data_IF_661625894106
#
_entry.id   IF_661625894106
#
_cell.length_a   1.000
_cell.length_b   1.000
_cell.length_c   1.000
_cell.angle_alpha   90.00
_cell.angle_beta   90.00
_cell.angle_gamma   90.00
#
_symmetry.space_group_name_H-M   'P 1'
#
loop_
_entity.id
_entity.type
_entity.pdbx_description
1 polymer ?
#
# COMPACT_ATOMS: atom_id res chain seq x y z
N UNK A 1 13.61 -2.81 6.14
CA UNK A 1 14.76 -2.70 5.62
C UNK A 1 15.81 -1.62 5.75
N UNK A 2 15.30 -0.71 5.52
CA UNK A 2 16.10 0.41 6.14
C UNK A 2 16.62 0.77 7.56
N UNK A 3 15.78 0.22 8.85
CA UNK A 3 15.88 0.43 10.06
C UNK A 3 17.10 -0.64 10.61
N UNK A 4 17.31 -1.80 9.34
CA UNK A 4 18.11 -2.82 9.11
C UNK A 4 19.50 -2.57 8.39
N UNK A 5 19.90 -1.66 7.94
CA UNK A 5 21.12 -0.87 7.04
C UNK A 5 20.78 -1.61 5.85
N UNK A 6 19.43 -2.58 5.55
CA UNK A 6 19.21 -2.82 3.95
C UNK A 6 18.91 -1.93 2.95
N UNK A 7 19.78 -1.56 1.76
CA UNK A 7 19.49 -1.24 0.41
C UNK A 7 18.09 -1.40 0.27
N UNK A 8 16.97 -0.39 -0.32
CA UNK A 8 16.03 -0.52 -0.92
C UNK A 8 15.75 -1.62 -2.48
N UNK A 9 17.09 -1.87 -3.47
CA UNK A 9 17.26 -2.07 -4.69
C UNK A 9 17.83 -3.58 -4.06
N UNK A 10 18.83 -4.17 -3.34
CA UNK A 10 18.65 -5.10 -2.59
C UNK A 10 17.72 -6.50 -2.61
N UNK A 11 16.90 -5.34 -1.12
CA UNK A 11 15.29 -6.15 -0.88
C UNK A 11 14.65 -6.64 -1.76
N UNK A 12 14.16 -5.45 -2.94
CA UNK A 12 13.78 -5.53 -4.26
C UNK A 12 13.98 -6.72 -5.10
N UNK A 13 15.04 -6.99 -5.64
CA UNK A 13 15.88 -7.61 -5.89
C UNK A 13 15.81 -8.88 -5.50
N UNK A 14 16.03 -9.55 -4.45
CA UNK A 14 15.33 -10.99 -3.26
C UNK A 14 13.62 -11.38 -3.78
N UNK A 15 13.14 -9.86 -3.45
CA UNK A 15 11.54 -10.17 -2.82
C UNK A 15 10.77 -10.38 -4.30
N UNK A 16 11.62 -9.86 -5.45
CA UNK A 16 10.98 -9.34 -6.68
C UNK A 16 10.55 -11.15 -7.59
N UNK A 17 11.56 -11.89 -7.25
CA UNK A 17 11.79 -13.57 -7.37
C UNK A 17 11.89 -14.54 -6.95
N UNK A 18 11.15 -14.09 -5.74
CA UNK A 18 10.79 -15.16 -4.12
C UNK A 18 9.67 -15.10 -3.89
N UNK A 19 9.31 -16.02 -3.17
CA UNK A 19 7.78 -16.26 -2.51
C UNK A 19 6.87 -15.21 -2.13
N UNK A 20 7.96 -14.21 -2.12
CA UNK A 20 6.96 -12.66 -1.43
C UNK A 20 6.71 -11.62 -2.65
N UNK A 21 6.83 -12.32 -3.95
CA UNK A 21 6.47 -11.77 -5.26
C UNK A 21 4.96 -11.24 -5.27
N UNK A 22 4.73 -9.86 -5.40
CA UNK A 22 3.02 -9.86 -5.98
C UNK A 22 2.97 -8.68 -6.65
N UNK A 23 2.22 -8.41 -7.12
CA UNK A 23 2.00 -7.57 -8.27
C UNK A 23 2.42 -6.15 -7.58
N UNK A 24 2.16 -5.37 -6.26
CA UNK A 24 2.44 -4.34 -5.93
C UNK A 24 4.06 -4.13 -5.36
N UNK A 25 5.01 -5.43 -5.57
CA UNK A 25 6.29 -5.56 -5.20
C UNK A 25 7.13 -5.05 -6.75
N UNK A 26 6.83 -5.80 -8.20
CA UNK A 26 7.39 -5.90 -9.11
C UNK A 26 6.46 -4.33 -10.20
N UNK A 27 5.29 -4.10 -9.99
CA UNK A 27 4.50 -3.18 -10.99
C UNK A 27 4.41 -1.81 -9.94
N UNK A 28 4.13 -1.70 -8.83
CA UNK A 28 3.38 -0.63 -7.92
C UNK A 28 4.23 -0.55 -6.55
N UNK A 29 5.75 -0.72 -6.66
CA UNK A 29 6.17 -0.61 -5.58
C UNK A 29 6.02 0.70 -4.82
N UNK A 30 5.77 0.71 -3.50
CA UNK A 30 4.94 1.70 -2.28
C UNK A 30 6.64 2.30 -2.38
N UNK A 31 7.33 1.82 -2.16
CA UNK A 31 8.99 2.66 -1.98
C UNK A 31 9.73 3.16 -3.29
N UNK A 32 10.23 4.86 -3.05
CA UNK A 32 10.73 4.98 -4.55
C UNK A 32 12.08 4.53 -4.65
N UNK A 33 12.28 4.47 -5.89
CA UNK A 33 13.69 4.06 -6.74
C UNK A 33 13.55 2.29 -7.63
N UNK A 34 13.34 1.63 -6.80
CA UNK A 34 13.78 0.32 -7.56
C UNK A 34 12.23 0.05 -8.87
N UNK A 35 11.46 0.57 -9.21
CA UNK A 35 9.93 0.04 -9.74
C UNK A 35 10.17 1.43 -10.28
N UNK A 36 10.82 1.87 -11.49
CA UNK A 36 10.60 3.65 -12.47
C UNK A 36 9.45 4.12 -12.56
N UNK A 37 8.43 2.56 -12.53
CA UNK A 37 6.93 3.25 -13.06
C UNK A 37 6.23 3.69 -12.00
N UNK A 38 6.41 2.86 -10.80
CA UNK A 38 5.63 3.57 -9.66
C UNK A 38 5.41 4.66 -9.14
N UNK A 39 3.79 5.45 -8.92
CA UNK A 39 4.08 6.50 -8.24
C UNK A 39 4.53 6.94 -7.24
N UNK A 40 5.30 6.43 -6.63
CA UNK A 40 6.34 6.47 -5.13
C UNK A 40 7.64 7.32 -5.93
N UNK A 41 7.56 7.16 -7.12
CA UNK A 41 8.95 8.01 -7.71
C UNK A 41 7.99 9.62 -8.39
N UNK A 42 7.05 9.53 -8.24
CA UNK A 42 6.19 11.33 -8.32
C UNK A 42 5.74 11.52 -7.47
N UNK A 43 6.04 11.81 -6.19
CA UNK A 43 5.55 12.08 -4.83
C UNK A 43 4.46 11.44 -4.65
N UNK A 44 3.86 10.46 -4.82
CA UNK A 44 2.32 9.84 -5.25
C UNK A 44 1.33 10.52 -5.86
N UNK A 45 1.56 10.95 -6.89
CA UNK A 45 0.65 11.19 -7.66
C UNK A 45 -0.19 10.37 -8.41
N UNK A 46 -1.33 10.65 -8.03
CA UNK A 46 -2.42 9.39 -8.18
C UNK A 46 -2.45 8.46 -9.40
N UNK A 47 -2.42 7.69 -10.07
CA UNK A 47 -3.28 6.44 -10.44
C UNK A 47 -4.25 6.10 -10.08
N UNK A 48 -4.47 5.42 -8.57
CA UNK A 48 -5.67 5.47 -8.08
C UNK A 48 -5.52 5.87 -6.42
N UNK A 49 -6.47 6.58 -6.39
CA UNK A 49 -6.45 7.53 -5.03
C UNK A 49 -6.59 6.53 -3.27
N UNK A 50 -5.86 7.16 -2.79
CA UNK A 50 -6.49 6.16 -1.32
C UNK A 50 -8.13 6.67 -0.87
N UNK A 51 -8.19 7.51 -1.22
CA UNK A 51 -9.60 7.48 -0.89
C UNK A 51 -10.72 6.54 -1.83
N UNK A 52 -10.35 5.94 -2.74
CA UNK A 52 -11.17 5.40 -3.49
C UNK A 52 -10.85 3.73 -3.25
N UNK A 53 -9.31 3.48 -2.49
CA UNK A 53 -9.38 2.55 -1.88
C UNK A 53 -9.68 2.10 -0.60
N UNK A 54 -10.13 3.14 0.06
CA UNK A 54 -10.83 2.58 1.48
C UNK A 54 -12.20 2.83 0.99
N UNK A 55 -12.70 3.47 -0.10
CA UNK A 55 -13.95 2.85 -0.31
C UNK A 55 -14.20 1.74 -0.74
N UNK A 56 -13.33 0.77 -1.70
CA UNK A 56 -13.53 -0.33 -2.28
C UNK A 56 -13.19 -1.00 -0.99
N UNK A 57 -12.45 -1.11 -0.08
CA UNK A 57 -12.32 -1.43 1.61
C UNK A 57 -13.35 -1.62 2.03
N UNK A 58 -14.23 -0.33 2.58
CA UNK A 58 -15.51 -0.66 3.53
C UNK A 58 -16.67 -0.97 2.75
N UNK A 59 -16.60 -1.10 1.35
CA UNK A 59 -17.75 -1.85 0.63
C UNK A 59 -17.38 -3.46 0.54
N UNK A 60 -15.95 -4.16 0.78
CA UNK A 60 -16.02 -5.19 0.85
C UNK A 60 -16.09 -5.59 2.68
N UNK A 61 -15.77 -4.76 3.47
CA UNK A 61 -15.98 -5.21 4.74
C UNK A 61 -17.66 -5.37 4.80
N UNK A 62 -18.50 -4.62 3.99
CA UNK A 62 -20.02 -4.24 4.18
C UNK A 62 -20.78 -5.69 3.75
N UNK A 63 -19.60 -6.58 2.65
CA UNK A 63 -20.22 -7.73 2.06
C UNK A 63 -19.45 -8.88 2.84
N UNK A 64 -18.38 -9.07 3.57
CA UNK A 64 -18.19 -9.89 4.65
C UNK A 64 -19.03 -10.08 5.64
N UNK A 65 -19.42 -8.49 6.08
CA UNK A 65 -20.45 -8.98 7.44
C UNK A 65 -21.78 -9.74 7.11
N UNK A 66 -21.91 -8.91 5.84
CA UNK A 66 -23.31 -9.48 5.18
C UNK A 66 -23.16 -10.97 4.94
N UNK A 67 -21.85 -11.72 5.20
CA UNK A 67 -22.11 -13.03 4.52
C UNK A 67 -21.46 -14.06 5.90
N UNK A 68 -21.50 -12.98 7.30
CA UNK A 68 -20.63 -13.60 8.40
C UNK A 68 -19.30 -13.95 8.19
N UNK A 69 -18.45 -13.22 7.07
CA UNK A 69 -17.09 -13.50 7.17
C UNK A 69 -16.12 -12.44 7.93
N UNK A 70 -14.96 -12.62 8.38
CA UNK A 70 -14.34 -11.77 9.10
C UNK A 70 -13.32 -11.64 8.01
N UNK A 71 -12.75 -10.97 7.41
CA UNK A 71 -11.12 -10.94 7.27
C UNK A 71 -10.40 -10.19 7.77
N UNK A 72 -9.70 -10.43 8.61
CA UNK A 72 -8.96 -9.56 9.29
C UNK A 72 -7.81 -9.02 8.94
N UNK A 73 -7.64 -9.27 8.03
CA UNK A 73 -6.25 -8.41 7.11
C UNK A 73 -6.88 -7.39 6.26
N UNK A 74 -7.58 -7.61 5.59
CA UNK A 74 -8.62 -6.51 5.03
C UNK A 74 -9.48 -5.53 6.15
N UNK A 75 -9.34 -5.58 7.41
CA UNK A 75 -9.85 -4.81 8.38
C UNK A 75 -9.08 -4.34 8.62
N UNK A 76 -7.57 -4.76 8.89
CA UNK A 76 -6.73 -3.67 9.22
C UNK A 76 -6.19 -3.16 8.12
N UNK A 77 -6.34 -3.47 6.75
CA UNK A 77 -5.69 -2.40 5.70
C UNK A 77 -6.83 -1.48 5.62
N UNK A 78 -8.04 -1.66 5.87
CA UNK A 78 -9.26 -0.70 5.78
C UNK A 78 -8.48 0.44 6.64
N UNK A 79 -8.43 0.05 8.21
CA UNK A 79 -8.11 1.24 9.61
C UNK A 79 -6.47 1.81 8.59
N UNK A 80 -5.96 1.75 8.52
CA UNK A 80 -4.52 2.02 7.77
C UNK A 80 -5.22 3.23 6.52
N UNK A 81 -5.92 2.74 5.74
CA UNK A 81 -6.40 3.35 4.62
C UNK A 81 -7.02 4.61 5.36
N UNK A 82 -7.99 4.43 6.31
CA UNK A 82 -8.82 5.33 7.11
C UNK A 82 -7.85 6.45 7.64
N UNK A 83 -6.81 5.68 7.95
CA UNK A 83 -5.65 7.17 9.32
C UNK A 83 -5.40 7.75 8.12
N UNK A 84 -4.69 7.39 6.84
CA UNK A 84 -4.16 8.07 5.68
C UNK A 84 -4.64 8.74 5.81
N UNK A 85 -6.61 8.66 5.42
CA UNK A 85 -7.17 9.62 4.93
C UNK A 85 -7.54 10.80 5.48
N UNK A 86 -7.54 10.18 6.98
CA UNK A 86 -7.91 11.02 7.94
C UNK A 86 -6.44 12.17 7.98
N UNK A 87 -5.32 11.35 7.93
CA UNK A 87 -3.82 12.44 7.41
C UNK A 87 -4.02 13.54 6.51
N UNK A 88 -5.20 13.49 5.97
CA UNK A 88 -5.13 14.41 4.19
C UNK A 88 -4.66 14.14 3.30
N UNK A 89 -3.91 12.68 3.02
CA UNK A 89 -3.69 12.43 2.18
C UNK A 89 -4.69 11.61 1.51
N UNK A 90 -5.76 11.67 1.08
CA UNK A 90 -6.84 11.22 0.34
C UNK A 90 -6.97 10.79 -1.02
N UNK A 91 -6.09 12.29 -1.05
CA UNK A 91 -6.10 12.26 -2.61
C UNK A 91 -4.89 12.28 -3.16
N UNK A 92 -3.84 11.47 -2.47
CA UNK A 92 -2.26 10.43 -3.25
C UNK A 92 -2.52 9.40 -3.10
N UNK A 93 -1.92 8.79 -4.34
CA UNK A 93 -1.63 7.10 -4.58
C UNK A 93 -2.11 6.63 -3.01
N UNK A 94 -2.90 5.72 -3.64
CA UNK A 94 -2.83 4.11 -2.10
C UNK A 94 -1.24 3.65 -1.95
N UNK A 95 -0.53 3.61 -2.96
CA UNK A 95 0.86 3.02 -2.48
C UNK A 95 1.53 4.32 -1.42
N UNK A 96 0.35 5.34 -1.31
CA UNK A 96 1.68 6.31 -0.20
C UNK A 96 1.02 5.39 0.84
N UNK A 97 0.32 5.05 1.90
CA UNK A 97 0.00 3.93 2.79
C UNK A 97 1.60 3.96 3.50
N UNK A 98 2.59 3.61 2.52
CA UNK A 98 3.65 2.89 3.17
C UNK A 98 4.19 4.14 3.63
N UNK A 99 3.86 5.69 3.52
CA UNK A 99 4.27 6.62 4.02
C UNK A 99 4.29 6.42 5.75
N UNK A 100 3.05 6.47 5.97
CA UNK A 100 2.09 5.53 6.97
C UNK A 100 2.94 4.65 8.17
N UNK A 101 3.46 3.43 7.19
CA UNK A 101 3.98 2.28 7.96
C UNK A 101 5.00 2.63 8.30
N UNK A 102 5.85 3.40 7.23
CA UNK A 102 7.34 3.78 7.53
C UNK A 102 7.56 4.58 8.70
N UNK A 103 6.57 5.54 9.02
CA UNK A 103 6.60 6.94 9.71
C UNK A 103 7.26 8.08 9.58
N UNK A 104 6.47 8.14 7.91
CA UNK A 104 7.06 9.27 7.02
C UNK A 104 5.77 10.15 6.78
#
# INVERSE_FOLDING_TARGET
AEKLGLSHDSLFRIASTATSQCWAMTSYLPVPGPVPTSPANRDYTPGFTAAMMLKDLKLAQDAARALGSKPALGAEATRLFQALNDAGKADLDFSSVYTLVAGK
#
